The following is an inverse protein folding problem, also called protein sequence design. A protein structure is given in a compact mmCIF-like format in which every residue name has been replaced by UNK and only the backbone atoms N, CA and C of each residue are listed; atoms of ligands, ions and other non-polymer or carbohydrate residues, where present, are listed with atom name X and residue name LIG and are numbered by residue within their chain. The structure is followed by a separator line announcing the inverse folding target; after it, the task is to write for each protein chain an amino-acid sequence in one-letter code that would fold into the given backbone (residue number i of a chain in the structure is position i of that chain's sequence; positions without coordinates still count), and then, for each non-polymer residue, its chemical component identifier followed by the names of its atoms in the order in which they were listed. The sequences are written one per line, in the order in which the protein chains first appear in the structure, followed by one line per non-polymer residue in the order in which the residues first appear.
data_IF_483574506381
#
_entry.id   IF_483574506381
#
_cell.length_a   1.000
_cell.length_b   1.000
_cell.length_c   1.000
_cell.angle_alpha   90.00
_cell.angle_beta   90.00
_cell.angle_gamma   90.00
#
_symmetry.space_group_name_H-M   'P 1'
#
loop_
_entity.id
_entity.type
_entity.pdbx_description
1 polymer ?
#
# COMPACT_ATOMS: atom_id res chain seq x y z
N UNK A 1 16.47 12.77 -18.75
CA UNK A 1 14.70 12.33 -18.40
C UNK A 1 14.14 12.70 -17.09
N UNK A 2 12.59 12.98 -17.38
CA UNK A 2 12.31 13.68 -15.66
C UNK A 2 11.56 11.83 -15.14
N UNK A 3 12.89 11.76 -14.02
CA UNK A 3 12.60 10.06 -13.08
C UNK A 3 11.47 10.06 -12.48
N UNK A 4 11.23 11.34 -11.72
CA UNK A 4 10.25 11.72 -10.55
C UNK A 4 8.81 10.91 -11.07
N UNK A 5 8.02 11.25 -12.35
CA UNK A 5 7.18 10.16 -12.20
C UNK A 5 6.66 8.63 -12.47
N UNK A 6 8.10 8.06 -13.02
CA UNK A 6 8.20 6.65 -12.44
C UNK A 6 8.36 6.42 -10.98
N UNK A 7 9.05 6.70 -10.55
CA UNK A 7 9.96 6.55 -8.92
C UNK A 7 8.49 6.95 -7.90
N UNK A 8 7.65 8.04 -8.19
CA UNK A 8 6.65 8.19 -7.34
C UNK A 8 5.09 7.52 -7.40
N UNK A 9 4.76 6.67 -8.94
CA UNK A 9 3.97 6.79 -9.61
C UNK A 9 3.94 5.08 -9.82
N UNK A 10 4.55 4.18 -9.89
CA UNK A 10 5.23 2.88 -9.75
C UNK A 10 5.32 2.17 -8.68
N UNK A 11 4.79 2.78 -7.09
CA UNK A 11 4.10 1.90 -5.82
C UNK A 11 2.42 2.06 -5.87
N UNK A 12 2.17 3.19 -6.46
CA UNK A 12 0.71 3.50 -6.61
C UNK A 12 -0.50 2.29 -7.86
N UNK A 13 0.23 1.58 -8.44
CA UNK A 13 0.32 1.10 -9.38
C UNK A 13 -0.12 -0.61 -9.15
N UNK A 14 0.95 -0.58 -8.04
CA UNK A 14 1.67 -2.12 -8.26
C UNK A 14 0.53 -2.33 -6.33
N UNK A 15 0.56 -1.67 -5.58
CA UNK A 15 -0.10 -1.17 -4.58
C UNK A 15 -2.05 -1.71 -5.31
N UNK A 16 -2.32 -0.97 -5.55
CA UNK A 16 -4.09 -0.92 -6.36
C UNK A 16 -3.71 -2.32 -6.88
N UNK A 17 -3.35 -2.98 -7.79
CA UNK A 17 -3.00 -4.27 -8.51
C UNK A 17 -3.39 -5.29 -7.21
N UNK A 18 -2.69 -5.24 -6.38
CA UNK A 18 -2.76 -6.18 -5.13
C UNK A 18 -3.69 -5.71 -4.56
N UNK A 19 -4.50 -4.46 -4.11
CA UNK A 19 -5.82 -4.42 -3.31
C UNK A 19 -6.44 -5.08 -4.09
N UNK A 20 -6.68 -4.84 -5.87
CA UNK A 20 -7.83 -5.09 -6.73
C UNK A 20 -7.74 -7.12 -6.53
N UNK A 21 -6.16 -7.45 -6.42
CA UNK A 21 -6.24 -9.16 -6.14
C UNK A 21 -6.72 -9.54 -5.27
N UNK A 22 -6.95 -9.27 -4.07
CA UNK A 22 -7.27 -9.16 -2.64
C UNK A 22 -8.92 -9.72 -3.05
N UNK A 23 -9.47 -9.28 -3.67
CA UNK A 23 -10.75 -8.84 -3.98
C UNK A 23 -11.42 -10.42 -4.64
N UNK A 24 -10.17 -10.71 -5.28
CA UNK A 24 -10.54 -11.56 -6.59
C UNK A 24 -10.47 -12.85 -5.75
N UNK A 25 -11.43 -13.36 -4.95
CA UNK A 25 -11.26 -14.45 -4.25
C UNK A 25 -12.17 -15.76 -4.73
N UNK A 26 -12.25 -16.26 -6.18
CA UNK A 26 -12.56 -17.55 -6.60
C UNK A 26 -11.81 -18.52 -6.73
N UNK A 27 -12.63 -19.57 -6.42
CA UNK A 27 -11.67 -21.02 -5.96
C UNK A 27 -10.64 -21.25 -6.96
N UNK A 28 -10.86 -21.01 -8.16
CA UNK A 28 -9.88 -21.17 -9.44
C UNK A 28 -9.02 -20.31 -9.75
N UNK A 29 -8.97 -18.93 -9.13
CA UNK A 29 -8.01 -18.37 -8.98
C UNK A 29 -6.42 -18.60 -7.90
N UNK A 30 -7.86 -18.96 -6.76
CA UNK A 30 -7.04 -19.24 -5.64
C UNK A 30 -6.22 -20.24 -5.33
N UNK A 31 -6.46 -22.10 -6.47
CA UNK A 31 -5.97 -22.96 -6.49
C UNK A 31 -4.51 -22.68 -7.92
N UNK A 32 -4.44 -21.81 -7.90
CA UNK A 32 -3.41 -21.64 -8.72
C UNK A 32 -2.14 -21.09 -7.92
N UNK A 33 -1.19 -21.90 -8.05
CA UNK A 33 0.45 -22.30 -6.83
C UNK A 33 0.99 -20.47 -7.17
N UNK A 34 1.11 -20.11 -8.22
CA UNK A 34 1.60 -18.65 -7.99
C UNK A 34 1.29 -17.61 -8.13
N UNK A 35 -0.28 -17.89 -7.21
CA UNK A 35 -1.31 -16.82 -7.25
C UNK A 35 -0.98 -15.62 -6.06
N UNK A 36 -0.38 -16.71 -5.05
CA UNK A 36 -0.05 -16.11 -3.82
C UNK A 36 1.40 -15.35 -3.95
N UNK A 37 2.96 -15.75 -4.46
CA UNK A 37 3.92 -14.69 -5.21
C UNK A 37 3.56 -13.64 -5.68
N UNK A 38 2.72 -13.85 -7.14
CA UNK A 38 2.48 -12.46 -7.79
C UNK A 38 1.40 -11.26 -6.93
N UNK A 39 0.64 -11.50 -5.93
CA UNK A 39 0.41 -10.83 -4.47
C UNK A 39 1.72 -10.06 -4.14
N UNK A 40 2.21 -11.43 -3.67
CA UNK A 40 3.45 -11.17 -2.58
C UNK A 40 4.22 -9.88 -3.37
N UNK A 41 4.57 -10.17 -5.06
CA UNK A 41 5.53 -9.84 -5.03
C UNK A 41 5.10 -7.93 -4.88
N UNK A 42 4.25 -7.62 -5.77
CA UNK A 42 3.25 -6.68 -5.90
C UNK A 42 2.94 -5.76 -5.10
N UNK A 43 2.93 -6.39 -3.54
CA UNK A 43 2.60 -5.29 -2.33
C UNK A 43 3.63 -5.03 -1.93
N UNK A 44 5.40 -6.10 -2.01
CA UNK A 44 6.09 -5.65 -1.30
C UNK A 44 6.83 -4.89 -1.90
N UNK A 45 7.48 -5.07 -3.15
CA UNK A 45 7.84 -4.36 -4.25
C UNK A 45 7.19 -3.06 -4.45
N UNK A 46 5.87 -2.40 -4.44
CA UNK A 46 4.75 -1.54 -4.26
C UNK A 46 5.39 -0.95 -2.73
N UNK A 47 4.73 -1.59 -1.79
CA UNK A 47 5.51 -0.96 -0.20
C UNK A 47 6.86 -0.35 -0.35
N UNK A 48 7.75 -0.97 -0.49
CA UNK A 48 9.30 -0.49 -0.42
C UNK A 48 9.35 0.59 -1.18
N UNK A 49 8.76 0.87 -2.23
CA UNK A 49 8.90 1.56 -3.10
C UNK A 49 8.06 3.37 -2.83
N UNK A 50 7.65 2.94 -1.39
CA UNK A 50 6.86 4.19 -0.90
C UNK A 50 7.49 4.93 -0.21
N UNK A 51 8.74 4.24 0.51
CA UNK A 51 9.79 4.87 1.01
C UNK A 51 10.53 5.95 0.39
N UNK A 52 10.94 5.77 -1.15
CA UNK A 52 11.77 7.02 -2.11
C UNK A 52 10.61 8.30 -2.24
N UNK A 53 9.36 7.56 -2.15
CA UNK A 53 8.27 8.15 -2.90
C UNK A 53 7.63 9.68 -1.60
N UNK A 54 8.19 9.13 -0.18
CA UNK A 54 7.81 9.75 1.16
C UNK A 54 9.08 11.23 1.08
N UNK A 55 10.02 10.31 1.00
CA UNK A 55 11.35 11.16 1.07
C UNK A 55 11.19 12.10 -0.53
N UNK A 56 10.78 12.03 -1.20
CA UNK A 56 11.12 12.75 -2.36
C UNK A 56 9.68 13.81 -1.97
N UNK A 57 8.70 13.65 -1.62
CA UNK A 57 7.34 14.38 -1.33
C UNK A 57 7.87 15.43 -0.39
N UNK A 58 8.98 14.97 0.80
CA UNK A 58 8.99 15.79 1.64
C UNK A 58 9.75 17.12 0.94
N UNK A 59 11.20 16.86 -0.09
CA UNK A 59 11.48 17.77 -0.84
C UNK A 59 10.83 19.03 -1.24
N UNK A 60 9.84 18.80 -1.84
CA UNK A 60 8.96 20.07 -2.58
C UNK A 60 7.72 20.56 -1.73
N UNK A 61 7.85 19.83 -0.26
CA UNK A 61 6.99 19.93 0.48
C UNK A 61 6.28 21.91 0.86
N UNK A 62 7.55 22.50 0.73
CA UNK A 62 7.40 23.82 0.65
C UNK A 62 6.67 24.90 -0.04
N UNK A 63 6.59 23.70 -1.40
CA UNK A 63 6.33 24.62 -2.64
C UNK A 63 4.78 24.55 -2.76
N UNK A 64 4.24 24.20 -1.44
CA UNK A 64 2.72 23.79 -1.48
C UNK A 64 1.81 24.43 -0.28
N UNK A 65 0.76 24.82 -0.13
CA UNK A 65 0.10 25.25 1.10
C UNK A 65 -0.21 24.13 2.25
N UNK A 66 0.77 24.65 3.56
CA UNK A 66 0.95 24.03 4.32
C UNK A 66 -0.21 22.81 5.06
N UNK A 67 -1.42 23.49 4.57
CA UNK A 67 -2.75 22.63 5.32
C UNK A 67 -3.13 21.34 4.40
N UNK A 68 -2.65 21.52 3.08
CA UNK A 68 -2.90 20.85 1.98
C UNK A 68 -1.67 19.32 2.42
N UNK A 69 -0.57 19.85 2.59
CA UNK A 69 0.67 19.11 2.38
C UNK A 69 0.39 18.60 3.45
N UNK A 70 -0.09 18.49 4.92
CA UNK A 70 -0.52 17.91 5.95
C UNK A 70 -1.58 17.26 5.92
N UNK A 71 -2.23 17.18 4.94
CA UNK A 71 -3.31 16.26 5.19
C UNK A 71 -2.63 15.16 3.92
N UNK A 72 -2.24 15.61 2.87
CA UNK A 72 -1.73 14.59 2.11
C UNK A 72 -0.41 13.61 2.56
N UNK A 73 0.31 14.25 3.64
CA UNK A 73 1.61 13.54 4.42
C UNK A 73 1.22 12.49 5.10
N UNK A 74 -0.57 13.21 5.76
CA UNK A 74 -1.15 12.13 7.01
C UNK A 74 -1.44 10.49 6.00
N UNK A 75 -2.00 10.93 5.07
CA UNK A 75 -2.70 9.63 4.14
C UNK A 75 -1.77 8.89 3.69
N UNK A 76 -0.73 9.37 2.92
CA UNK A 76 0.75 8.71 2.23
C UNK A 76 1.43 8.05 3.54
N UNK A 77 1.72 8.75 4.79
CA UNK A 77 2.24 8.06 5.41
C UNK A 77 1.48 6.65 5.96
N UNK A 78 0.04 6.94 6.55
CA UNK A 78 -1.02 5.91 6.61
C UNK A 78 -0.96 4.88 5.59
N UNK A 79 -1.03 5.17 4.51
CA UNK A 79 -0.91 4.24 3.10
C UNK A 79 0.02 3.32 3.48
N UNK A 80 1.73 4.10 4.13
CA UNK A 80 2.68 3.07 3.93
C UNK A 80 2.53 2.27 4.66
N UNK A 81 1.81 2.63 6.30
CA UNK A 81 2.18 1.94 7.30
C UNK A 81 0.87 0.53 7.04
N UNK A 82 -0.12 0.74 6.50
CA UNK A 82 -0.59 -0.55 6.18
C UNK A 82 0.06 -1.52 4.85
N UNK A 83 0.34 -0.62 3.84
CA UNK A 83 0.72 -1.90 3.02
C UNK A 83 2.02 -1.80 3.56
N UNK A 84 2.68 -1.50 4.56
CA UNK A 84 3.64 -2.34 4.83
C UNK A 84 3.60 -3.34 6.26
N UNK A 85 2.73 -3.07 6.88
CA UNK A 85 2.02 -4.38 7.87
C UNK A 85 1.53 -5.45 6.97
N UNK A 86 1.00 -5.20 5.96
CA UNK A 86 0.33 -6.17 5.10
C UNK A 86 1.52 -7.32 4.14
N UNK A 87 2.73 -6.35 3.82
CA UNK A 87 3.89 -6.48 3.27
C UNK A 87 4.86 -7.48 4.24
N UNK A 88 4.78 -6.65 5.46
CA UNK A 88 5.53 -7.89 6.82
C UNK A 88 5.10 -9.21 6.63
N UNK A 89 3.54 -9.04 6.72
CA UNK A 89 2.06 -10.71 6.85
C UNK A 89 2.88 -11.40 5.73
N UNK A 90 2.68 -11.03 4.88
CA UNK A 90 2.98 -11.66 3.01
C UNK A 90 4.56 -12.24 3.37
N UNK A 91 5.82 -11.49 3.73
CA UNK A 91 7.42 -12.08 3.85
C UNK A 91 6.91 -13.05 4.62
N UNK A 92 6.60 -12.88 5.68
CA UNK A 92 6.22 -13.87 6.67
C UNK A 92 5.80 -15.58 6.12
N UNK A 93 4.45 -15.19 5.51
CA UNK A 93 3.95 -16.40 4.82
C UNK A 93 4.81 -17.36 3.84
N UNK A 94 5.64 -15.78 3.03
CA UNK A 94 6.46 -16.72 2.20
C UNK A 94 7.88 -17.17 2.67
N UNK A 95 8.05 -16.77 3.86
CA UNK A 95 9.30 -17.42 4.37
C UNK A 95 8.90 -19.16 5.24
N UNK A 96 7.79 -18.88 5.46
CA UNK A 96 6.95 -20.41 6.33
C UNK A 96 6.75 -21.64 5.01
N UNK A 97 6.45 -21.21 3.92
CA UNK A 97 5.85 -21.97 3.01
C UNK A 97 7.51 -22.02 1.67
N UNK A 98 8.43 -21.57 1.78
CA UNK A 98 9.52 -22.08 1.14
C UNK A 98 10.83 -22.13 1.66
N UNK A 99 10.97 -21.45 2.98
CA UNK A 99 11.90 -21.95 3.69
C UNK A 99 11.63 -22.60 5.24
N UNK A 100 10.83 -23.23 5.33
CA UNK A 100 10.57 -23.99 6.19
C UNK A 100 11.50 -24.55 7.31
N UNK A 101 12.76 -24.99 6.12
CA UNK A 101 13.39 -25.96 6.87
C UNK A 101 14.50 -25.26 7.68
N UNK A 102 14.84 -23.76 6.99
CA UNK A 102 15.35 -22.91 7.98
C UNK A 102 14.93 -22.20 9.37
N UNK A 103 13.89 -22.33 9.15
CA UNK A 103 13.28 -21.50 10.50
C UNK A 103 12.48 -22.48 11.16
N UNK A 104 12.38 -23.80 11.26
CA UNK A 104 12.33 -24.34 12.25
C UNK A 104 13.00 -24.82 13.87
N UNK A 105 14.35 -23.79 13.03
CA UNK A 105 15.74 -24.11 14.38
C UNK A 105 15.61 -23.08 15.30
N UNK A 106 14.60 -21.98 15.50
CA UNK A 106 14.65 -21.15 16.24
C UNK A 106 13.29 -21.39 17.15
N UNK A 107 13.40 -20.49 18.22
CA UNK A 107 11.89 -20.70 19.23
C UNK A 107 10.99 -19.37 18.82
N UNK A 108 12.13 -18.30 18.21
CA UNK A 108 11.01 -17.34 18.28
C UNK A 108 10.66 -16.89 17.16
N UNK A 109 10.94 -17.76 15.96
CA UNK A 109 10.36 -17.87 14.65
C UNK A 109 8.80 -18.51 14.55
N UNK A 110 8.83 -19.33 15.40
CA UNK A 110 7.27 -20.41 15.55
C UNK A 110 6.19 -19.29 16.45
N UNK A 111 6.70 -18.48 17.67
CA UNK A 111 6.03 -17.33 17.67
C UNK A 111 5.55 -16.32 16.70
N UNK A 112 6.13 -15.90 15.53
CA UNK A 112 6.21 -14.97 14.71
C UNK A 112 5.58 -15.00 14.13
N UNK A 113 6.06 -16.62 13.36
CA UNK A 113 5.04 -17.32 12.47
C UNK A 113 2.95 -17.39 13.11
N UNK A 114 2.96 -18.11 14.55
CA UNK A 114 1.95 -17.99 14.99
C UNK A 114 1.21 -16.80 15.40
N UNK A 115 1.63 -15.44 15.56
CA UNK A 115 0.92 -14.07 15.81
C UNK A 115 0.40 -13.96 14.37
N UNK A 116 1.43 -14.17 13.42
CA UNK A 116 1.24 -13.92 11.90
C UNK A 116 0.51 -14.49 11.38
N UNK A 117 -0.11 -15.66 11.60
CA UNK A 117 -1.49 -16.23 11.14
C UNK A 117 -2.65 -15.79 11.90
N UNK A 118 -2.52 -15.32 13.22
CA UNK A 118 -3.72 -15.16 13.52
C UNK A 118 -4.13 -13.81 14.22
N UNK A 119 -3.47 -12.85 13.57
CA UNK A 119 -3.44 -11.39 13.24
C UNK A 119 -4.23 -11.00 11.86
N UNK A 120 -3.78 -12.13 11.01
CA UNK A 120 -3.69 -11.38 9.49
C UNK A 120 -4.18 -12.55 8.90
N UNK A 121 -5.30 -13.19 9.15
CA UNK A 121 -6.36 -14.02 8.88
C UNK A 121 -6.90 -13.56 7.66
N UNK A 122 -7.14 -14.26 6.75
CA UNK A 122 -7.85 -13.88 5.19
C UNK A 122 -8.45 -13.16 4.93
N UNK A 123 -9.63 -12.78 5.89
CA UNK A 123 -10.60 -11.52 6.25
C UNK A 123 -9.94 -10.19 6.67
N UNK A 124 -8.84 -10.40 7.37
CA UNK A 124 -8.17 -9.64 7.91
C UNK A 124 -7.36 -8.46 7.32
N UNK A 125 -6.74 -9.57 5.73
CA UNK A 125 -5.79 -8.70 5.03
C UNK A 125 -6.76 -8.27 4.02
N UNK A 126 -7.68 -8.83 3.40
CA UNK A 126 -8.56 -8.04 2.34
C UNK A 126 -9.61 -6.43 2.47
N UNK A 127 -9.46 -7.01 4.34
CA UNK A 127 -9.84 -5.50 4.98
C UNK A 127 -8.85 -4.41 4.75
N UNK A 128 -7.58 -4.77 5.21
CA UNK A 128 -6.49 -4.25 5.18
C UNK A 128 -6.17 -3.60 3.58
N UNK A 129 -6.37 -4.16 2.73
CA UNK A 129 -5.83 -4.53 1.41
C UNK A 129 -7.36 -2.99 0.90
N UNK A 130 -8.45 -2.98 1.03
CA UNK A 130 -9.78 -2.15 1.21
C UNK A 130 -9.11 -0.59 2.11
N UNK A 131 -8.83 -0.78 2.80
CA UNK A 131 -8.48 0.24 3.73
C UNK A 131 -7.39 1.09 3.43
N UNK A 132 -6.34 -0.07 2.82
CA UNK A 132 -4.99 0.67 2.04
C UNK A 132 -5.85 1.00 0.64
N UNK A 133 -5.82 0.78 0.00
CA UNK A 133 -6.58 1.34 -1.78
C UNK A 133 -7.47 2.66 -0.85
N UNK A 134 -8.72 2.42 -0.34
CA UNK A 134 -9.18 3.98 0.03
C UNK A 134 -8.35 5.02 0.87
N UNK A 135 -7.36 5.03 1.18
CA UNK A 135 -5.90 5.43 1.91
C UNK A 135 -5.39 6.05 0.23
N UNK A 136 -4.77 5.05 -0.29
CA UNK A 136 -3.85 5.20 -1.48
C UNK A 136 -4.80 6.16 -2.48
N UNK A 137 -6.13 6.05 -2.71
CA UNK A 137 -6.93 6.96 -3.53
C UNK A 137 -7.27 8.34 -3.05
N UNK A 138 -7.25 8.79 -1.60
CA UNK A 138 -6.95 9.90 -1.16
C UNK A 138 -5.73 10.17 -1.41
N UNK A 139 -4.78 9.48 -1.14
CA UNK A 139 -3.33 10.43 -1.06
C UNK A 139 -3.25 10.90 -2.95
N UNK A 140 -3.93 9.77 -3.60
CA UNK A 140 -3.15 9.77 -5.44
C UNK A 140 -4.11 11.42 -5.43
N UNK A 141 -5.84 11.36 -4.64
CA UNK A 141 -6.53 12.29 -4.86
C UNK A 141 -5.78 14.12 -5.13
N UNK A 142 -5.51 13.69 -3.56
CA UNK A 142 -4.60 15.09 -2.88
C UNK A 142 -3.35 15.38 -3.66
N UNK A 143 -2.88 14.61 -4.34
CA UNK A 143 -1.48 14.85 -4.92
C UNK A 143 -1.87 15.06 -6.48
N UNK A 144 -2.85 15.16 -6.82
CA UNK A 144 -3.57 15.56 -8.08
C UNK A 144 -3.96 17.06 -7.61
N UNK A 145 -4.62 17.46 -6.71
CA UNK A 145 -5.15 18.79 -6.64
C UNK A 145 -3.82 19.47 -6.32
N UNK A 146 -2.74 18.95 -5.44
CA UNK A 146 -1.86 19.82 -5.55
C UNK A 146 -1.06 20.61 -6.89
N UNK A 147 -1.21 19.34 -7.64
CA UNK A 147 -0.63 19.35 -9.04
C UNK A 147 -1.43 20.19 -9.72
N UNK A 148 -2.69 19.79 -10.11
CA UNK A 148 -3.47 20.50 -11.16
C UNK A 148 -4.84 21.33 -10.64
N UNK A 149 -5.18 21.27 -9.42
CA UNK A 149 -6.28 22.21 -8.68
C UNK A 149 -7.19 20.99 -8.39
N UNK A 150 -8.50 21.81 -8.00
CA UNK A 150 -9.16 20.69 -7.09
C UNK A 150 -10.24 20.21 -8.38
N UNK A 151 -10.16 20.85 -9.32
CA UNK A 151 -11.55 20.50 -9.91
C UNK A 151 -11.02 19.85 -11.22
N UNK A 152 -10.28 18.78 -11.48
CA UNK A 152 -9.80 18.29 -12.38
C UNK A 152 -10.66 17.36 -12.99
N UNK A 153 -11.41 16.16 -12.22
CA UNK A 153 -12.12 15.10 -11.76
C UNK A 153 -13.35 15.51 -10.52
N UNK A 154 -13.93 14.17 -10.95
CA UNK A 154 -15.27 14.40 -9.71
C UNK A 154 -14.51 13.79 -8.49
N UNK A 155 -13.50 13.28 -7.94
CA UNK A 155 -12.71 12.24 -7.13
C UNK A 155 -11.83 13.38 -6.59
N UNK A 156 -10.75 13.83 -7.24
CA UNK A 156 -10.65 15.13 -6.64
C UNK A 156 -11.04 16.04 -5.91
N UNK A 157 -12.61 16.53 -6.86
CA UNK A 157 -14.12 17.35 -6.36
C UNK A 157 -14.17 16.88 -4.68
N UNK A 158 -14.63 15.67 -4.98
CA UNK A 158 -15.25 15.01 -3.84
C UNK A 158 -13.89 15.26 -2.60
N UNK A 159 -12.83 14.77 -3.07
CA UNK A 159 -11.75 14.78 -1.45
C UNK A 159 -11.78 16.27 -1.36
N UNK A 160 -11.64 17.12 -1.94
CA UNK A 160 -11.54 18.64 -1.80
C UNK A 160 -12.68 18.95 -1.10
N UNK A 161 -13.85 19.04 -1.61
CA UNK A 161 -15.11 18.90 -0.62
C UNK A 161 -15.44 18.36 0.89
N UNK A 162 -14.50 17.28 1.37
CA UNK A 162 -14.77 16.67 2.00
C UNK A 162 -13.57 17.41 3.37
N UNK A 163 -12.43 17.89 2.99
CA UNK A 163 -10.91 17.86 3.83
C UNK A 163 -10.89 19.56 3.90
N UNK A 164 -11.73 20.74 2.62
CA UNK A 164 -11.13 21.94 2.73
C UNK A 164 -12.40 22.13 2.61
N UNK A 165 -13.73 21.84 2.12
CA UNK A 165 -15.12 22.52 2.16
C UNK A 165 -14.72 24.27 1.47
N UNK A 166 -14.32 24.12 -0.13
CA UNK A 166 -14.33 25.25 -1.01
C UNK A 166 -15.20 24.56 -2.00
#
# INVERSE_FOLDING_TARGET
MNLHPILVHFPIALLTMYSLAEFVRSKKILSLSYWFYVKAIMLVTGSLSTIPTILFGKLIADSFPERIVRVHSTFAQATAIVYGLTALSYLITWIDKDFYSLTKKTDWWGYVSELNKNVFRPRMIVLLAGTGLVLLTTTGALGGIMAFGPGVDPLTKFVNDLFFGI
#
